data_IF_279207274171
#
_entry.id   IF_279207274171
#
_cell.length_a   1.000
_cell.length_b   1.000
_cell.length_c   1.000
_cell.angle_alpha   90.00
_cell.angle_beta   90.00
_cell.angle_gamma   90.00
#
_symmetry.space_group_name_H-M   'P 1'
#
loop_
_entity.id
_entity.type
_entity.pdbx_description
1 polymer ?
#
# COMPACT_ATOMS: atom_id res chain seq x y z
N UNK A 1 -5.38 9.02 20.34
CA UNK A 1 -5.67 8.59 18.92
C UNK A 1 -4.38 7.74 18.23
N UNK A 2 -4.06 7.30 19.60
CA UNK A 2 -2.57 6.49 19.65
C UNK A 2 -2.88 4.58 18.81
N UNK A 3 -3.81 4.49 18.76
CA UNK A 3 -4.44 3.27 17.90
C UNK A 3 -4.09 3.75 16.41
N UNK A 4 -4.59 5.02 15.54
CA UNK A 4 -4.16 5.00 14.56
C UNK A 4 -3.09 5.20 14.30
N UNK A 5 -1.80 5.73 15.47
CA UNK A 5 -0.35 5.86 14.99
C UNK A 5 -0.28 4.38 15.29
N UNK A 6 -0.19 3.37 15.82
CA UNK A 6 -0.11 2.23 15.54
C UNK A 6 -0.29 1.03 14.50
N UNK A 7 -1.04 1.44 13.85
CA UNK A 7 -1.78 1.19 12.59
C UNK A 7 -0.66 2.10 11.31
N UNK A 8 -0.83 3.29 11.43
CA UNK A 8 0.23 3.97 10.76
C UNK A 8 1.96 3.35 10.60
N UNK A 9 2.13 3.02 11.77
CA UNK A 9 3.74 2.71 12.34
C UNK A 9 3.95 0.56 11.71
N UNK A 10 2.76 -0.04 11.66
CA UNK A 10 2.53 -1.29 11.06
C UNK A 10 2.64 -0.86 9.84
N UNK A 11 2.06 -0.47 9.10
CA UNK A 11 1.60 0.08 7.49
C UNK A 11 2.96 0.79 6.84
N UNK A 12 3.86 1.46 7.43
CA UNK A 12 5.40 1.92 6.97
C UNK A 12 6.40 0.38 7.22
N UNK A 13 5.83 -0.69 8.00
CA UNK A 13 7.01 -1.64 7.50
C UNK A 13 6.46 -2.14 6.59
N UNK A 14 4.92 -2.17 6.02
CA UNK A 14 4.25 -2.83 4.48
C UNK A 14 5.12 -2.17 3.73
N UNK A 15 5.33 -0.99 3.36
CA UNK A 15 5.72 0.05 2.58
C UNK A 15 7.15 -0.21 2.75
N UNK A 16 8.25 -0.68 3.51
CA UNK A 16 9.51 -0.91 3.53
C UNK A 16 9.54 -1.97 2.90
N UNK A 17 8.97 -3.03 3.39
CA UNK A 17 8.93 -4.28 2.67
C UNK A 17 8.21 -3.89 0.99
N UNK A 18 7.65 -3.17 0.24
CA UNK A 18 7.22 -2.90 -0.69
C UNK A 18 8.12 -2.30 -1.75
N UNK A 19 9.03 -1.36 -0.89
CA UNK A 19 10.25 -0.52 -1.62
C UNK A 19 11.75 -1.93 -1.38
N UNK A 20 11.96 -2.74 -0.83
CA UNK A 20 13.09 -3.26 -0.72
C UNK A 20 12.61 -4.75 -1.52
N UNK A 21 11.53 -5.15 -1.63
CA UNK A 21 11.34 -6.52 -2.72
C UNK A 21 11.75 -5.91 -3.93
N UNK A 22 11.09 -5.39 -4.72
CA UNK A 22 11.42 -4.78 -6.39
C UNK A 22 12.77 -5.08 -6.58
N UNK A 23 13.56 -4.33 -5.09
CA UNK A 23 15.05 -3.84 -5.31
C UNK A 23 16.06 -5.10 -5.13
N UNK A 24 15.92 -5.84 -4.61
CA UNK A 24 16.59 -7.15 -4.27
C UNK A 24 15.68 -8.21 -5.40
N UNK A 25 14.17 -8.35 -5.84
CA UNK A 25 14.15 -9.15 -7.25
C UNK A 25 15.20 -8.48 -8.29
N UNK A 26 15.12 -7.50 -8.53
CA UNK A 26 16.25 -6.98 -9.53
C UNK A 26 17.47 -7.01 -9.57
N UNK A 27 18.40 -6.95 -8.36
CA UNK A 27 19.31 -7.65 -8.08
C UNK A 27 19.74 -8.74 -8.48
N UNK A 28 18.72 -9.96 -7.59
CA UNK A 28 18.83 -11.62 -7.40
C UNK A 28 18.66 -11.89 -9.19
N UNK A 29 17.63 -11.82 -9.88
CA UNK A 29 16.96 -12.10 -10.90
C UNK A 29 17.63 -11.10 -11.87
N UNK A 30 18.10 -10.26 -11.80
CA UNK A 30 18.24 -8.89 -13.14
C UNK A 30 17.34 -8.78 -14.20
N UNK A 31 17.44 -8.85 -15.21
CA UNK A 31 16.76 -8.72 -15.95
C UNK A 31 15.73 -9.95 -16.31
N UNK A 32 13.81 -9.78 -16.01
CA UNK A 32 13.16 -10.56 -16.80
C UNK A 32 12.96 -10.63 -18.65
N UNK A 33 13.46 -11.96 -18.61
CA UNK A 33 13.06 -12.16 -19.78
C UNK A 33 12.16 -13.13 -20.25
N UNK A 34 11.89 -13.46 -21.49
CA UNK A 34 10.77 -14.60 -21.73
C UNK A 34 11.80 -16.31 -21.19
N UNK A 35 12.61 -16.08 -21.56
CA UNK A 35 14.54 -17.32 -21.17
C UNK A 35 14.21 -17.29 -19.51
N UNK A 36 14.19 -16.36 -18.97
CA UNK A 36 14.17 -16.23 -17.29
C UNK A 36 13.60 -18.03 -16.76
N UNK A 37 14.11 -18.95 -16.13
CA UNK A 37 13.70 -19.92 -15.78
C UNK A 37 13.39 -19.77 -14.43
N UNK A 38 12.61 -20.80 -13.58
CA UNK A 38 12.27 -20.69 -12.40
C UNK A 38 13.20 -20.18 -11.07
N UNK A 39 14.58 -21.51 -12.03
CA UNK A 39 15.98 -21.51 -11.19
C UNK A 39 16.33 -20.13 -10.63
N UNK A 40 16.31 -19.21 -11.76
CA UNK A 40 16.25 -17.47 -11.70
C UNK A 40 15.66 -16.93 -10.45
N UNK A 41 14.74 -17.56 -10.18
CA UNK A 41 13.73 -17.21 -9.20
C UNK A 41 13.88 -17.55 -7.73
N UNK A 42 14.53 -18.81 -7.91
CA UNK A 42 14.48 -19.28 -6.72
C UNK A 42 15.41 -18.92 -5.30
N UNK A 43 16.13 -17.91 -5.48
CA UNK A 43 16.85 -17.39 -4.75
C UNK A 43 15.83 -16.46 -3.89
N UNK A 44 15.03 -15.64 -4.27
CA UNK A 44 14.24 -14.89 -3.90
C UNK A 44 13.21 -15.77 -3.40
N UNK A 45 12.66 -16.59 -3.70
CA UNK A 45 11.54 -17.62 -3.48
C UNK A 45 12.30 -18.22 -1.76
N UNK A 46 13.67 -18.48 -1.72
CA UNK A 46 14.12 -18.77 -0.70
C UNK A 46 14.13 -18.04 0.14
N UNK A 47 14.64 -16.73 0.03
CA UNK A 47 14.86 -15.87 1.26
C UNK A 47 13.17 -15.65 1.65
N UNK A 48 12.03 -15.47 0.71
CA UNK A 48 10.48 -15.78 1.36
C UNK A 48 10.65 -16.43 1.87
N UNK A 49 10.52 -18.13 1.78
CA UNK A 49 10.76 -19.18 3.02
C UNK A 49 11.62 -18.70 4.08
N UNK A 50 12.43 -17.96 4.17
CA UNK A 50 13.50 -18.25 5.33
C UNK A 50 12.56 -16.68 6.50
N UNK A 51 11.56 -15.97 5.72
CA UNK A 51 11.03 -14.88 6.37
C UNK A 51 10.04 -15.70 6.79
N UNK A 52 9.31 -16.29 6.16
CA UNK A 52 7.97 -17.01 6.64
C UNK A 52 8.76 -18.11 8.14
N UNK A 53 9.67 -18.59 7.75
CA UNK A 53 10.16 -19.90 8.58
C UNK A 53 10.18 -19.03 10.36
N UNK A 54 11.13 -17.51 10.06
CA UNK A 54 11.86 -16.50 11.08
C UNK A 54 10.20 -16.25 11.91
N UNK A 55 8.78 -15.63 10.46
CA UNK A 55 7.76 -15.31 11.50
C UNK A 55 7.05 -16.25 12.02
N UNK A 56 7.04 -17.58 11.58
CA UNK A 56 6.42 -18.66 12.42
C UNK A 56 7.27 -18.85 13.84
N UNK A 57 8.69 -18.51 13.98
CA UNK A 57 9.24 -18.71 15.40
C UNK A 57 8.99 -17.75 16.51
N UNK A 58 8.78 -16.69 15.76
CA UNK A 58 8.88 -15.23 16.46
C UNK A 58 7.32 -15.66 17.12
N UNK A 59 6.55 -15.70 16.22
CA UNK A 59 5.13 -15.59 16.57
C UNK A 59 5.01 -16.87 17.88
N UNK A 60 5.55 -17.89 17.25
CA UNK A 60 5.44 -19.13 18.36
C UNK A 60 6.46 -19.22 19.73
N UNK A 61 7.24 -18.00 20.03
CA UNK A 61 7.57 -17.79 20.82
C UNK A 61 7.07 -16.30 21.94
N UNK A 62 6.20 -15.39 21.00
CA UNK A 62 5.81 -13.85 21.77
C UNK A 62 4.28 -14.59 22.45
N UNK A 63 4.77 -14.00 23.61
CA UNK A 63 2.78 -14.54 24.66
C UNK A 63 1.99 -13.25 23.90
N UNK A 64 1.40 -13.71 22.98
CA UNK A 64 0.00 -13.17 22.51
C UNK A 64 -1.06 -13.09 23.03
N UNK A 65 -1.37 -12.07 23.63
CA UNK A 65 -2.32 -11.83 24.94
C UNK A 65 -3.68 -11.47 23.71
N UNK A 66 -4.45 -12.73 23.48
CA UNK A 66 -5.80 -12.47 22.40
C UNK A 66 -6.63 -11.71 23.40
N UNK A 67 -7.44 -11.28 22.44
CA UNK A 67 -8.73 -10.34 22.62
C UNK A 67 -9.87 -11.25 23.41
N UNK A 68 -10.29 -10.90 25.04
CA UNK A 68 -11.13 -11.37 25.10
C UNK A 68 -12.36 -11.52 23.82
N UNK A 69 -12.49 -12.90 23.70
CA UNK A 69 -13.80 -12.59 22.93
C UNK A 69 -15.11 -12.76 23.58
N UNK A 70 -15.48 -11.22 23.14
CA UNK A 70 -17.19 -11.13 23.63
C UNK A 70 -17.79 -12.13 23.57
N UNK A 71 -18.51 -13.31 24.37
CA UNK A 71 -19.10 -14.75 23.96
C UNK A 71 -20.39 -14.32 23.28
N UNK A 72 -20.35 -14.61 22.03
CA UNK A 72 -21.95 -14.45 21.34
C UNK A 72 -21.60 -14.90 19.76
N UNK A 73 -22.94 -15.47 19.10
CA UNK A 73 -22.41 -16.04 18.20
C UNK A 73 -22.23 -14.95 16.92
N UNK A 74 -21.11 -15.24 16.51
CA UNK A 74 -19.91 -14.66 15.64
C UNK A 74 -20.65 -14.06 14.24
N UNK A 75 -21.79 -15.13 13.88
CA UNK A 75 -22.74 -14.47 12.67
C UNK A 75 -23.33 -13.23 13.24
N UNK A 76 -24.39 -13.20 14.54
CA UNK A 76 -24.83 -12.09 14.48
C UNK A 76 -24.10 -11.24 15.35
N UNK A 77 -22.70 -11.16 15.17
CA UNK A 77 -22.07 -9.63 15.48
C UNK A 77 -21.64 -9.55 13.95
N UNK A 78 -21.23 -9.87 13.20
CA UNK A 78 -21.50 -9.60 11.36
C UNK A 78 -22.20 -9.11 11.26
N UNK A 79 -23.60 -9.30 11.72
CA UNK A 79 -25.14 -8.76 11.14
C UNK A 79 -25.18 -7.46 11.74
N UNK A 80 -24.81 -7.78 12.87
CA UNK A 80 -24.75 -6.04 13.57
C UNK A 80 -23.90 -4.93 13.22
N UNK A 81 -22.44 -5.73 13.34
CA UNK A 81 -21.56 -4.80 12.35
C UNK A 81 -21.90 -4.17 11.03
N UNK A 82 -22.71 -5.17 10.07
CA UNK A 82 -22.96 -4.55 8.79
C UNK A 82 -24.23 -3.91 9.09
N UNK A 83 -25.10 -3.81 10.37
CA UNK A 83 -26.20 -2.48 10.31
C UNK A 83 -25.24 -0.63 10.37
N UNK A 84 -24.20 -1.06 10.25
CA UNK A 84 -23.57 0.34 10.57
C UNK A 84 -23.46 0.73 9.38
N UNK A 85 -24.11 1.78 8.14
CA UNK A 85 -23.80 2.32 7.30
C UNK A 85 -22.50 2.74 6.68
N UNK A 86 -21.64 3.52 7.52
CA UNK A 86 -20.05 3.67 7.50
C UNK A 86 -19.40 2.71 7.40
N UNK A 87 -19.41 1.42 7.86
CA UNK A 87 -18.81 0.33 8.23
C UNK A 87 -19.01 0.04 6.38
N UNK A 88 -19.92 -0.32 6.03
CA UNK A 88 -20.21 -0.63 4.35
C UNK A 88 -19.17 0.17 3.39
N UNK A 89 -19.51 1.56 3.72
CA UNK A 89 -19.18 2.24 2.68
C UNK A 89 -17.77 2.07 3.07
N UNK A 90 -16.89 2.19 4.22
CA UNK A 90 -15.66 1.99 4.75
C UNK A 90 -15.06 0.50 3.57
N UNK A 91 -15.67 -0.22 3.88
CA UNK A 91 -15.26 -1.68 3.15
C UNK A 91 -15.76 -1.34 1.59
N UNK A 92 -16.63 -0.71 0.74
CA UNK A 92 -16.26 -0.21 -0.62
C UNK A 92 -15.19 0.96 -0.66
N UNK A 93 -14.82 1.60 0.16
CA UNK A 93 -13.77 2.51 0.10
C UNK A 93 -12.27 1.55 -0.03
N UNK A 94 -11.84 0.80 0.86
CA UNK A 94 -10.81 -0.28 0.96
C UNK A 94 -10.74 -1.12 -0.32
N UNK A 95 -11.84 -1.39 -0.74
CA UNK A 95 -11.92 -2.12 -2.13
C UNK A 95 -11.23 -1.46 -3.39
N UNK A 96 -11.63 0.08 -3.73
CA UNK A 96 -11.20 0.60 -4.42
C UNK A 96 -9.84 1.28 -4.54
N UNK A 97 -9.69 1.48 -2.58
CA UNK A 97 -8.07 2.20 -2.48
C UNK A 97 -7.23 0.95 -2.71
N UNK A 98 -7.39 0.42 -2.38
CA UNK A 98 -6.10 -1.46 -2.55
C UNK A 98 -5.94 -1.10 -4.08
N UNK A 99 -7.74 -1.35 -4.88
CA UNK A 99 -7.24 -1.44 -6.25
C UNK A 99 -6.39 -0.16 -7.15
N UNK A 100 -6.02 0.84 -6.58
CA UNK A 100 -5.56 1.82 -6.56
C UNK A 100 -4.20 2.47 -6.42
N UNK A 101 -3.79 1.51 -4.73
CA UNK A 101 -2.36 1.63 -4.29
C UNK A 101 -1.40 0.43 -5.24
N UNK A 102 -2.08 -0.79 -5.66
CA UNK A 102 -1.47 -1.52 -6.54
C UNK A 102 -1.33 -1.33 -7.75
N UNK A 103 -2.68 -0.80 -8.16
CA UNK A 103 -3.12 -0.64 -9.53
C UNK A 103 -1.60 0.68 -10.20
N UNK A 104 -2.13 1.68 -9.78
CA UNK A 104 -1.04 2.99 -10.28
C UNK A 104 0.51 2.44 -10.13
N UNK A 105 1.44 1.50 -9.59
CA UNK A 105 2.69 1.31 -9.53
C UNK A 105 2.82 -0.12 -10.37
N UNK A 106 1.57 -1.00 -10.59
CA UNK A 106 1.26 -2.02 -11.93
C UNK A 106 1.88 -1.73 -13.16
N UNK A 107 0.47 -0.51 -12.95
CA UNK A 107 0.06 -0.16 -14.76
C UNK A 107 1.13 0.55 -15.19
N UNK A 108 2.33 1.64 -14.46
CA UNK A 108 3.21 2.25 -14.48
C UNK A 108 4.66 1.55 -14.98
N UNK A 109 4.54 0.26 -13.99
CA UNK A 109 5.47 -0.63 -14.42
C UNK A 109 5.30 -1.19 -16.05
N UNK A 110 4.00 -1.60 -16.27
CA UNK A 110 4.05 -1.73 -17.59
C UNK A 110 3.95 -0.98 -19.04
N UNK A 111 3.28 0.22 -18.28
CA UNK A 111 3.47 1.66 -19.54
C UNK A 111 4.83 2.07 -19.41
N UNK A 112 5.70 1.97 -18.59
CA UNK A 112 7.05 1.96 -18.84
C UNK A 112 7.71 0.51 -19.60
N UNK A 113 7.23 -0.16 -19.19
CA UNK A 113 8.28 -1.52 -20.25
C UNK A 113 7.90 -1.63 -21.80
N UNK A 114 6.50 -0.85 -21.73
CA UNK A 114 5.86 -0.69 -23.32
C UNK A 114 6.65 0.52 -24.29
N UNK A 115 7.77 1.18 -23.72
CA UNK A 115 8.52 1.74 -24.30
C UNK A 115 9.75 1.67 -24.57
N UNK A 116 10.17 1.94 -25.85
CA UNK A 116 11.49 1.44 -26.18
C UNK A 116 12.65 2.41 -25.93
N UNK A 117 12.83 2.23 -24.07
CA UNK A 117 13.79 2.53 -23.30
C UNK A 117 15.08 1.54 -23.09
N UNK A 118 16.21 1.94 -22.89
CA UNK A 118 16.73 1.26 -22.84
C UNK A 118 16.92 0.81 -21.18
N UNK A 119 17.39 -0.45 -20.77
CA UNK A 119 17.20 -0.83 -19.34
C UNK A 119 15.41 -0.47 -19.06
N UNK A 120 14.34 -0.54 -19.82
CA UNK A 120 13.23 -0.38 -19.15
C UNK A 120 12.40 -1.40 -18.05
N UNK A 121 12.52 -2.08 -17.70
CA UNK A 121 12.59 -3.00 -16.91
C UNK A 121 13.47 -2.98 -15.45
N UNK A 122 14.37 -2.42 -15.75
CA UNK A 122 15.44 -1.82 -14.31
C UNK A 122 14.57 -0.58 -13.82
N UNK A 123 14.58 0.45 -14.91
CA UNK A 123 14.21 2.11 -14.31
C UNK A 123 12.09 1.75 -13.89
N UNK A 124 11.48 0.94 -14.51
CA UNK A 124 10.55 0.73 -14.21
C UNK A 124 10.31 0.31 -12.64
N UNK A 125 10.94 -0.96 -12.58
CA UNK A 125 11.22 -1.45 -10.78
C UNK A 125 11.70 -0.29 -10.21
N UNK A 126 12.50 0.93 -10.49
CA UNK A 126 13.31 1.26 -9.44
C UNK A 126 12.62 3.21 -9.50
N UNK A 127 11.38 3.50 -10.20
CA UNK A 127 10.62 3.96 -10.31
C UNK A 127 9.12 3.73 -9.32
N UNK A 128 8.97 2.64 -9.31
CA UNK A 128 8.07 1.67 -8.65
C UNK A 128 8.81 1.71 -7.06
N UNK A 129 9.97 1.12 -6.89
CA UNK A 129 10.12 1.84 -5.87
C UNK A 129 9.90 2.70 -5.08
N UNK A 130 10.23 3.73 -5.62
CA UNK A 130 9.96 5.90 -5.33
C UNK A 130 8.69 5.50 -4.84
N UNK A 131 7.88 4.86 -5.67
CA UNK A 131 6.65 4.87 -5.37
C UNK A 131 6.05 4.82 -3.87
N UNK A 132 6.41 3.21 -3.62
CA UNK A 132 6.59 2.70 -2.10
C UNK A 132 7.38 3.61 -0.78
N UNK A 133 7.94 4.24 -1.24
CA UNK A 133 9.50 4.77 -0.36
C UNK A 133 8.63 6.21 0.09
N UNK A 134 8.15 6.57 -1.20
CA UNK A 134 6.62 7.66 -0.87
C UNK A 134 5.40 7.35 0.20
N UNK A 135 5.29 6.08 -0.50
CA UNK A 135 4.14 5.72 1.28
C UNK A 135 4.81 5.35 2.28
N UNK A 136 6.14 5.20 2.13
CA UNK A 136 6.66 4.66 3.61
C UNK A 136 6.74 6.35 4.46
N UNK A 137 6.97 7.23 3.75
CA UNK A 137 7.55 8.60 4.04
C UNK A 137 5.95 8.63 4.61
N UNK A 138 5.16 8.57 3.56
CA UNK A 138 3.76 9.59 3.97
C UNK A 138 3.17 8.75 5.18
N UNK A 139 3.16 7.74 5.80
CA UNK A 139 2.52 6.97 6.20
C UNK A 139 3.41 7.39 7.56
N UNK A 140 4.58 7.36 7.73
CA UNK A 140 5.50 8.04 8.98
C UNK A 140 4.98 9.32 9.61
N UNK A 141 4.94 10.04 8.54
CA UNK A 141 4.70 11.51 8.29
C UNK A 141 3.65 11.58 8.64
N UNK A 142 2.47 10.97 8.48
CA UNK A 142 1.17 10.94 8.78
C UNK A 142 1.17 10.41 10.82
N UNK A 143 2.24 9.67 11.06
CA UNK A 143 1.74 9.19 12.63
C UNK A 143 2.31 10.29 13.18
N UNK A 144 2.47 11.57 13.02
CA UNK A 144 3.06 12.96 13.55
C UNK A 144 1.66 13.78 13.41
N UNK A 145 1.45 13.72 12.64
CA UNK A 145 -0.22 14.51 12.52
C UNK A 145 -0.81 14.24 12.68
N UNK A 146 -1.52 12.89 12.91
CA UNK A 146 -2.66 12.30 13.51
C UNK A 146 -3.17 12.53 14.53
N UNK A 147 -1.76 12.89 15.26
CA UNK A 147 -2.73 13.69 16.64
C UNK A 147 -3.24 15.35 16.83
N UNK A 148 -3.05 16.14 15.48
CA UNK A 148 -3.41 17.08 15.25
C UNK A 148 -4.16 17.71 13.90
N UNK A 149 -4.52 16.74 13.03
CA UNK A 149 -5.77 16.92 12.02
C UNK A 149 -6.60 15.63 12.15
N UNK A 150 -7.89 16.07 12.18
CA UNK A 150 -8.83 14.98 11.65
C UNK A 150 -8.73 13.52 10.83
N UNK A 151 -9.17 12.69 10.95
CA UNK A 151 -8.86 11.77 9.92
C UNK A 151 -9.74 11.75 8.59
N UNK A 152 -10.65 12.24 8.96
CA UNK A 152 -11.85 12.61 7.50
C UNK A 152 -10.95 14.24 7.05
N UNK A 153 -10.17 14.82 7.52
CA UNK A 153 -9.60 15.91 7.11
C UNK A 153 -8.53 15.33 6.65
N UNK A 154 -7.83 14.76 6.79
CA UNK A 154 -6.76 14.06 5.90
C UNK A 154 -7.03 13.36 4.94
N UNK A 155 -8.25 12.47 5.03
CA UNK A 155 -8.57 11.49 3.45
C UNK A 155 -8.73 12.11 2.68
N UNK A 156 -9.42 13.02 3.42
CA UNK A 156 -10.41 14.58 2.39
C UNK A 156 -9.05 15.08 0.94
N UNK A 157 -8.30 15.80 2.01
CA UNK A 157 -7.27 15.81 1.26
C UNK A 157 -5.90 15.56 0.55
N UNK A 158 -5.88 14.39 0.99
CA UNK A 158 -5.44 13.51 -0.03
C UNK A 158 -5.96 13.20 -1.03
N UNK A 159 -7.12 12.06 -1.05
CA UNK A 159 -7.79 12.13 -2.12
C UNK A 159 -8.06 12.95 -2.92
N UNK A 160 -8.61 14.72 -2.42
CA UNK A 160 -8.42 16.02 -3.48
C UNK A 160 -6.79 16.00 -4.37
N UNK A 161 -5.95 15.20 -3.19
CA UNK A 161 -4.63 15.56 -4.63
C UNK A 161 -4.07 14.85 -4.96
N UNK A 162 -4.48 13.91 -4.64
CA UNK A 162 -4.18 12.36 -5.69
C UNK A 162 -4.75 12.61 -7.01
N UNK A 163 -6.22 13.17 -7.02
CA UNK A 163 -7.24 12.99 -8.33
C UNK A 163 -6.47 14.40 -8.64
N UNK A 164 -5.96 15.67 -8.73
CA UNK A 164 -5.30 16.62 -8.73
C UNK A 164 -3.96 15.92 -9.57
N UNK A 165 -3.67 15.09 -9.27
CA UNK A 165 -2.06 14.75 -10.07
C UNK A 165 -2.14 13.39 -10.81
N UNK A 166 -3.18 12.70 -10.84
CA UNK A 166 -4.19 11.63 -11.92
C UNK A 166 -4.45 12.54 -13.29
N UNK A 167 -5.34 13.38 -12.77
CA UNK A 167 -6.01 14.35 -13.86
C UNK A 167 -4.59 15.34 -14.43
N UNK A 168 -3.88 15.70 -13.49
CA UNK A 168 -2.48 16.28 -14.12
C UNK A 168 -2.09 15.34 -15.03
N UNK A 169 -1.43 14.12 -14.71
CA UNK A 169 -0.71 12.79 -15.52
C UNK A 169 -1.46 12.59 -16.64
N UNK A 170 -2.92 12.61 -16.44
CA UNK A 170 -3.41 12.25 -17.88
C UNK A 170 -3.38 13.25 -19.11
N UNK A 171 -2.89 14.54 -18.67
CA UNK A 171 -2.89 15.41 -19.69
C UNK A 171 -1.75 16.59 -20.25
N UNK A 172 -0.77 15.86 -19.34
CA UNK A 172 0.63 16.14 -19.55
C UNK A 172 1.38 15.11 -20.61
N UNK A 173 1.67 15.85 -22.22
CA UNK A 173 2.10 15.18 -23.20
C UNK A 173 3.57 14.05 -23.16
N UNK A 174 3.17 12.80 -24.09
CA UNK A 174 3.99 12.26 -23.55
C UNK A 174 5.49 11.95 -24.06
N UNK A 175 5.29 13.37 -24.96
CA UNK A 175 7.04 13.99 -25.52
C UNK A 175 7.59 14.77 -24.37
N UNK A 176 6.49 15.38 -23.42
CA UNK A 176 7.50 16.01 -21.99
C UNK A 176 8.44 14.72 -21.21
N UNK A 177 9.48 14.80 -21.56
CA UNK A 177 10.25 14.03 -20.56
C UNK A 177 11.27 14.25 -19.50
N UNK A 178 11.91 13.83 -19.04
CA UNK A 178 12.90 13.87 -17.59
C UNK A 178 13.95 13.28 -17.55
N UNK A 179 15.15 13.32 -17.81
CA UNK A 179 16.00 12.33 -16.98
C UNK A 179 16.43 12.03 -15.71
N UNK A 180 15.91 10.42 -15.98
CA UNK A 180 15.54 9.46 -14.75
C UNK A 180 17.10 8.03 -14.92
N UNK A 181 18.12 8.43 -15.08
CA UNK A 181 18.80 7.11 -15.43
C UNK A 181 18.56 7.27 -17.53
N UNK A 182 17.32 7.58 -18.15
CA UNK A 182 17.27 7.42 -19.26
C UNK A 182 15.66 8.70 -19.34
N UNK A 183 15.65 8.91 -20.95
CA UNK A 183 14.21 9.27 -20.97
C UNK A 183 13.40 9.05 -20.62
N UNK A 184 12.72 9.49 -19.73
CA UNK A 184 11.15 8.95 -19.08
C UNK A 184 10.00 10.07 -19.04
N UNK A 185 9.04 9.78 -19.58
CA UNK A 185 8.08 10.95 -19.69
C UNK A 185 7.68 11.14 -18.28
N UNK A 186 7.65 12.73 -18.38
CA UNK A 186 7.26 13.56 -17.13
C UNK A 186 5.48 12.76 -16.14
N UNK A 187 4.64 12.76 -16.88
CA UNK A 187 3.49 12.11 -16.33
C UNK A 187 4.51 11.18 -14.78
N UNK A 188 4.84 10.13 -15.01
CA UNK A 188 5.46 8.87 -14.49
C UNK A 188 5.84 9.86 -13.21
N UNK A 189 6.27 11.05 -12.87
CA UNK A 189 6.35 11.94 -11.36
C UNK A 189 4.95 11.98 -10.51
N UNK A 190 4.33 12.16 -11.40
CA UNK A 190 2.67 12.53 -11.03
C UNK A 190 2.28 11.10 -10.09
N UNK A 191 2.09 9.78 -10.95
CA UNK A 191 2.09 8.70 -10.74
C UNK A 191 2.89 8.37 -8.72
N UNK A 192 4.16 8.60 -9.23
CA UNK A 192 4.97 8.68 -8.18
C UNK A 192 4.37 9.01 -6.99
N UNK A 193 3.75 10.36 -7.05
CA UNK A 193 3.67 11.32 -6.15
C UNK A 193 2.14 10.86 -5.58
N UNK A 194 1.48 10.24 -6.16
CA UNK A 194 0.31 9.74 -5.28
C UNK A 194 0.83 8.86 -4.62
N UNK A 195 1.96 8.40 -4.00
CA UNK A 195 2.58 7.10 -3.02
C UNK A 195 2.14 8.11 -1.86
N UNK A 196 2.63 9.02 -1.86
CA UNK A 196 2.19 10.47 -0.96
C UNK A 196 0.69 10.71 -0.65
N UNK A 197 0.34 10.59 -1.56
CA UNK A 197 -1.83 10.54 -1.05
C UNK A 197 -2.15 9.00 -0.61
N UNK A 198 -1.69 8.17 -0.98
CA UNK A 198 -2.77 7.06 -0.95
C UNK A 198 -1.62 6.31 0.03
N UNK A 199 -0.52 6.51 1.03
CA UNK A 199 0.03 6.38 2.21
C UNK A 199 -0.87 6.53 3.29
N UNK A 200 -1.68 7.31 3.40
CA UNK A 200 -2.02 7.54 4.76
C UNK A 200 -4.08 7.12 4.70
N UNK A 201 -4.56 6.64 2.94
CA UNK A 201 -5.67 6.30 2.92
C UNK A 201 -5.85 5.28 3.87
N UNK A 202 -5.76 4.08 3.51
CA UNK A 202 -5.78 2.57 4.58
C UNK A 202 -6.12 3.02 5.38
N UNK A 203 -5.19 3.28 6.40
CA UNK A 203 -5.63 3.57 8.20
C UNK A 203 -6.76 4.44 8.54
N UNK A 204 -6.91 5.71 7.62
CA UNK A 204 -8.11 6.83 7.57
C UNK A 204 -9.17 6.31 7.43
N UNK A 205 -9.83 5.45 6.17
CA UNK A 205 -10.57 4.60 6.10
C UNK A 205 -11.02 3.66 6.73
N UNK A 206 -9.79 2.63 7.14
CA UNK A 206 -10.60 1.53 8.16
C UNK A 206 -10.25 2.25 9.93
N UNK A 207 -9.88 3.43 10.34
CA UNK A 207 -10.84 3.66 11.13
C UNK A 207 -11.79 4.61 11.57
N UNK A 208 -12.25 5.53 9.90
CA UNK A 208 -13.56 6.02 9.90
C UNK A 208 -14.45 4.98 10.00
N UNK A 209 -14.00 3.82 9.37
CA UNK A 209 -15.23 2.62 9.09
C UNK A 209 -15.37 1.86 10.46
N UNK A 210 -14.60 1.95 11.38
CA UNK A 210 -14.64 1.47 13.15
C UNK A 210 -14.94 1.75 13.97
N UNK A 211 -15.36 3.74 13.59
CA UNK A 211 -15.55 4.49 14.46
C UNK A 211 -16.57 3.74 15.37
N UNK A 212 -17.17 4.27 16.91
CA UNK A 212 -18.21 4.28 17.56
C UNK A 212 -18.72 2.74 17.11
N UNK A 213 -18.63 1.73 17.16
CA UNK A 213 -19.21 0.27 16.76
C UNK A 213 -18.88 -0.59 17.89
N UNK A 214 -18.10 -0.08 19.13
CA UNK A 214 -18.23 -1.10 20.16
C UNK A 214 -18.07 -2.20 20.11
N UNK A 215 -19.19 -2.92 20.82
CA UNK A 215 -18.46 -4.51 20.65
C UNK A 215 -18.57 -5.28 19.79
N UNK A 216 -18.77 -4.50 18.68
CA UNK A 216 -19.01 -5.00 16.87
C UNK A 216 -17.34 -4.79 16.21
N UNK A 217 -16.80 -4.00 16.59
CA UNK A 217 -15.35 -3.52 16.20
C UNK A 217 -14.31 -5.00 15.84
N UNK A 218 -14.36 -5.63 16.67
CA UNK A 218 -13.46 -7.11 16.42
C UNK A 218 -14.41 -7.76 15.17
N UNK A 219 -15.56 -8.06 15.20
CA UNK A 219 -16.08 -8.56 13.98
C UNK A 219 -15.96 -7.84 12.72
N UNK A 220 -16.10 -6.22 12.67
CA UNK A 220 -15.97 -5.41 11.65
C UNK A 220 -14.59 -5.38 11.43
N UNK A 221 -13.94 -5.74 11.87
CA UNK A 221 -12.18 -5.78 11.37
C UNK A 221 -11.91 -6.91 10.55
N UNK A 222 -12.49 -7.77 10.95
CA UNK A 222 -12.85 -9.39 10.33
C UNK A 222 -12.77 -9.19 8.76
N UNK A 223 -13.98 -8.14 8.65
CA UNK A 223 -14.40 -7.91 7.33
C UNK A 223 -13.66 -6.69 6.39
N UNK A 224 -12.97 -6.37 6.81
CA UNK A 224 -11.83 -5.35 6.15
C UNK A 224 -11.09 -6.62 5.60
#
# INVERSE_FOLDING_TARGET
NRGNQYVQIGGSLNSLAGTLTPMLAGMLIGEVTKQTSMADVAPLLYIAMGVFAASIVIIGFTPLVEPEQEGGDTMALIKGALGYKHLIFGVIAIFFYVGVEVGIPGEMIFYLNSLNIPNATAIAGSIAAIYWLLMLVGRFTSSFISGKVSTRTQLTVVSIVALVLLVLAIFIPESMTMNFYAEVPVKCLFFVLCGLCTSVMWGNIFNLATEGLGKYTAAASGIF
#
